data_IF_889021346700
#
_entry.id   IF_889021346700
#
_cell.length_a   1.000
_cell.length_b   1.000
_cell.length_c   1.000
_cell.angle_alpha   90.00
_cell.angle_beta   90.00
_cell.angle_gamma   90.00
#
_symmetry.space_group_name_H-M   'P 1'
#
loop_
_entity.id
_entity.type
_entity.pdbx_description
1 polymer ?
#
# COMPACT_ATOMS: atom_id res chain seq x y z
N UNK A 1 58.74 5.90 59.99
CA UNK A 1 58.09 4.60 59.67
C UNK A 1 56.72 4.22 59.78
N UNK A 2 55.54 4.43 60.71
CA UNK A 2 54.59 4.23 60.84
C UNK A 2 53.83 5.36 59.37
N UNK A 3 54.65 6.51 59.17
CA UNK A 3 53.78 7.40 58.21
C UNK A 3 53.82 6.65 56.84
N UNK A 4 55.19 5.73 56.21
CA UNK A 4 55.51 5.48 54.90
C UNK A 4 54.80 3.88 54.63
N UNK A 5 54.08 3.45 55.89
CA UNK A 5 52.88 2.02 55.88
C UNK A 5 51.69 2.69 55.19
N UNK A 6 51.29 3.67 55.92
CA UNK A 6 50.29 4.67 55.61
C UNK A 6 49.73 5.14 54.23
N UNK A 7 50.81 5.55 53.57
CA UNK A 7 51.17 6.19 52.49
C UNK A 7 51.00 4.67 51.13
N UNK A 8 51.72 3.53 51.62
CA UNK A 8 51.59 2.91 50.85
C UNK A 8 50.37 2.09 50.89
N UNK A 9 49.75 2.30 51.96
CA UNK A 9 48.38 1.81 52.05
C UNK A 9 47.20 2.52 51.46
N UNK A 10 47.31 3.64 51.25
CA UNK A 10 47.00 4.66 50.90
C UNK A 10 47.02 4.32 49.02
N UNK A 11 47.96 4.68 48.47
CA UNK A 11 48.26 3.97 47.24
C UNK A 11 47.75 3.04 46.62
N UNK A 12 47.93 1.50 47.64
CA UNK A 12 47.78 0.32 47.11
C UNK A 12 45.79 0.76 47.09
N UNK A 13 45.08 0.93 48.06
CA UNK A 13 43.31 1.16 48.05
C UNK A 13 42.80 1.91 47.34
N UNK A 14 43.65 3.29 46.59
CA UNK A 14 43.57 3.53 45.26
C UNK A 14 43.58 2.92 44.06
N UNK A 15 44.75 2.53 44.24
CA UNK A 15 44.87 1.60 42.64
C UNK A 15 43.85 0.59 43.23
N UNK A 16 43.58 0.03 43.61
CA UNK A 16 42.56 -1.53 43.43
C UNK A 16 40.95 -0.65 43.18
N UNK A 17 40.80 0.37 43.95
CA UNK A 17 39.66 1.15 43.60
C UNK A 17 39.43 1.72 41.88
N UNK A 18 40.48 2.07 41.81
CA UNK A 18 40.15 2.76 39.93
C UNK A 18 40.31 1.31 39.04
N UNK A 19 41.37 0.35 39.89
CA UNK A 19 40.93 -1.00 39.03
C UNK A 19 39.48 -1.58 38.68
N UNK A 20 39.22 -1.50 39.98
CA UNK A 20 37.29 -2.03 39.96
C UNK A 20 36.47 -1.24 39.57
N UNK A 21 37.18 0.34 39.43
CA UNK A 21 35.88 1.06 38.35
C UNK A 21 36.20 0.81 36.75
N UNK A 22 37.86 0.07 36.35
CA UNK A 22 38.27 0.05 35.19
C UNK A 22 37.14 -0.91 34.74
N UNK A 23 37.34 -2.33 35.43
CA UNK A 23 36.64 -3.17 35.31
C UNK A 23 34.83 -3.43 35.14
N UNK A 24 34.62 -2.80 36.48
CA UNK A 24 32.73 -2.32 36.24
C UNK A 24 32.35 -1.74 34.37
N UNK A 25 32.93 -0.34 34.63
CA UNK A 25 33.12 0.12 33.08
C UNK A 25 33.11 -0.76 31.99
N UNK A 26 34.18 -1.50 31.90
CA UNK A 26 34.00 -2.55 30.55
C UNK A 26 33.35 -3.81 30.11
N UNK A 27 32.78 -4.31 32.04
CA UNK A 27 31.90 -4.85 31.84
C UNK A 27 30.67 -4.60 31.32
N UNK A 28 30.25 -3.43 31.54
CA UNK A 28 28.96 -2.23 31.36
C UNK A 28 29.14 -2.02 29.82
N UNK A 29 29.92 -1.89 29.40
CA UNK A 29 30.53 -1.85 27.93
C UNK A 29 30.34 -2.94 26.96
N UNK A 30 31.04 -4.05 27.74
CA UNK A 30 30.99 -5.36 26.92
C UNK A 30 29.11 -5.65 27.02
N UNK A 31 28.67 -5.49 27.95
CA UNK A 31 27.27 -6.18 28.10
C UNK A 31 26.32 -5.46 27.51
N UNK A 32 26.48 -3.74 27.38
CA UNK A 32 25.60 -2.93 26.27
C UNK A 32 26.32 -3.75 24.74
N UNK A 33 27.23 -3.52 23.97
CA UNK A 33 27.91 -4.06 23.01
C UNK A 33 27.01 -5.25 22.51
N UNK A 34 27.90 -6.08 23.37
CA UNK A 34 26.87 -7.57 23.28
C UNK A 34 25.31 -8.06 23.37
N UNK A 35 24.76 -7.00 23.89
CA UNK A 35 23.24 -7.20 23.90
C UNK A 35 23.01 -6.57 22.38
N UNK A 36 23.55 -5.16 21.95
CA UNK A 36 23.14 -4.43 20.90
C UNK A 36 23.68 -5.71 19.35
N UNK A 37 24.76 -6.37 19.66
CA UNK A 37 24.56 -7.21 18.47
C UNK A 37 23.62 -8.69 18.81
N UNK A 38 23.48 -8.90 19.81
CA UNK A 38 22.41 -10.11 20.28
C UNK A 38 21.10 -9.80 19.35
N UNK A 39 20.80 -8.45 19.32
CA UNK A 39 19.52 -7.79 19.42
C UNK A 39 19.29 -7.38 17.72
N UNK A 40 20.34 -7.15 16.99
CA UNK A 40 20.53 -6.68 15.71
C UNK A 40 20.40 -4.87 15.69
N UNK A 41 19.94 -4.61 16.88
CA UNK A 41 20.19 -3.53 17.03
C UNK A 41 20.74 -2.55 17.41
N UNK A 42 20.74 -1.17 16.73
CA UNK A 42 21.78 -0.32 17.37
C UNK A 42 21.46 0.26 18.95
N UNK A 43 22.78 0.07 19.86
CA UNK A 43 23.50 -0.41 21.22
C UNK A 43 22.73 1.08 21.24
N UNK A 44 22.02 2.75 20.91
CA UNK A 44 21.88 3.33 21.07
C UNK A 44 20.46 3.50 21.53
N UNK A 45 20.04 2.31 20.88
CA UNK A 45 18.16 2.15 20.91
C UNK A 45 18.32 1.30 22.21
N UNK A 46 19.02 0.51 22.92
CA UNK A 46 18.82 -0.03 23.76
C UNK A 46 19.09 1.13 25.36
N UNK A 47 19.17 2.30 25.09
CA UNK A 47 19.03 3.12 26.07
C UNK A 47 18.03 4.58 26.31
N UNK A 48 17.11 4.53 25.52
CA UNK A 48 15.92 4.75 24.99
C UNK A 48 14.59 3.80 25.45
N UNK A 49 13.95 3.43 26.78
CA UNK A 49 12.78 3.18 27.08
C UNK A 49 11.60 3.28 26.47
N UNK A 50 10.90 2.53 25.36
CA UNK A 50 10.20 2.10 24.14
C UNK A 50 10.72 2.68 22.67
N UNK A 51 12.19 2.51 22.49
CA UNK A 51 12.19 2.21 21.19
C UNK A 51 12.62 1.01 20.44
N UNK A 52 12.25 0.27 21.59
CA UNK A 52 13.07 -1.46 21.46
C UNK A 52 12.06 -2.28 20.72
N UNK A 53 10.71 -1.90 20.73
CA UNK A 53 9.32 -2.41 20.59
C UNK A 53 8.87 -1.07 19.48
N UNK A 54 8.61 -1.17 18.12
CA UNK A 54 8.05 -0.27 17.13
C UNK A 54 6.88 -0.59 17.59
N UNK A 55 6.08 0.46 17.48
CA UNK A 55 4.43 1.23 18.34
C UNK A 55 3.69 0.01 17.54
N UNK A 56 2.85 -0.95 18.24
CA UNK A 56 1.67 -1.11 17.37
C UNK A 56 1.26 -0.10 16.08
N UNK A 57 1.16 -0.27 14.85
CA UNK A 57 0.78 1.05 14.34
C UNK A 57 -0.86 0.78 14.22
N UNK A 58 -1.20 1.75 14.88
CA UNK A 58 -2.97 1.72 15.32
C UNK A 58 -3.72 1.82 14.26
N UNK A 59 -3.30 1.82 13.14
CA UNK A 59 -3.93 1.96 11.51
C UNK A 59 -3.29 0.78 10.70
N UNK A 60 -3.37 -0.37 10.88
CA UNK A 60 -3.07 -1.42 9.73
C UNK A 60 -2.77 -1.43 8.54
N UNK A 61 -3.14 -0.30 8.03
CA UNK A 61 -3.44 0.05 6.44
C UNK A 61 -1.43 0.60 6.26
N UNK A 62 -1.59 0.03 4.64
CA UNK A 62 -0.55 0.29 4.32
C UNK A 62 -0.50 1.49 3.47
N UNK A 63 0.42 2.32 3.27
CA UNK A 63 0.40 3.24 2.38
C UNK A 63 0.61 2.63 0.70
N UNK A 64 -0.44 2.12 -0.52
CA UNK A 64 -0.18 1.80 -1.53
C UNK A 64 -0.21 3.24 -2.42
N UNK A 65 0.36 3.05 -3.84
CA UNK A 65 0.05 3.83 -4.67
C UNK A 65 -1.03 3.21 -5.65
N UNK A 66 -2.40 4.05 -6.10
CA UNK A 66 -2.95 3.97 -6.91
C UNK A 66 -3.20 4.80 -7.87
N UNK A 67 -4.16 4.66 -9.12
CA UNK A 67 -3.98 5.30 -10.28
C UNK A 67 -5.28 5.96 -10.08
N UNK A 68 -4.97 7.68 -10.86
CA UNK A 68 -6.34 8.69 -11.22
C UNK A 68 -6.16 9.09 -12.01
N UNK A 69 -7.49 9.32 -12.82
CA UNK A 69 -7.47 10.24 -13.82
C UNK A 69 -7.52 11.86 -12.81
N UNK A 70 -6.84 13.04 -13.83
CA UNK A 70 -6.62 14.34 -13.44
C UNK A 70 -8.22 14.87 -14.05
N UNK A 71 -8.96 15.85 -13.37
CA UNK A 71 -10.24 16.29 -14.02
C UNK A 71 -9.85 17.23 -15.30
N UNK A 72 -9.23 17.99 -14.90
CA UNK A 72 -8.75 19.19 -15.81
C UNK A 72 -7.80 19.29 -17.36
N UNK A 73 -6.93 18.35 -16.73
CA UNK A 73 -5.77 17.62 -18.03
C UNK A 73 -6.27 16.43 -18.82
N UNK A 74 -6.84 15.40 -18.26
CA UNK A 74 -7.77 14.26 -18.39
C UNK A 74 -6.21 12.79 -18.17
N UNK A 75 -4.91 13.75 -17.56
CA UNK A 75 -4.28 13.24 -17.36
C UNK A 75 -3.94 11.87 -16.09
N UNK A 76 -2.85 10.99 -16.28
CA UNK A 76 -2.94 9.84 -15.42
C UNK A 76 -2.21 9.98 -14.24
N UNK A 77 -2.72 10.11 -13.19
CA UNK A 77 -1.52 10.40 -12.05
C UNK A 77 -1.35 9.59 -11.44
N UNK A 78 -0.54 9.33 -10.15
CA UNK A 78 -0.30 8.53 -8.98
C UNK A 78 -0.73 9.18 -8.01
N UNK A 79 -1.33 8.43 -6.84
CA UNK A 79 -1.64 8.95 -5.39
C UNK A 79 -1.64 8.24 -4.46
N UNK A 80 -1.24 8.15 -3.17
CA UNK A 80 -1.07 7.22 -2.35
C UNK A 80 -2.45 7.08 -1.76
N UNK A 81 -2.71 6.07 -1.75
CA UNK A 81 -3.55 5.88 -0.22
C UNK A 81 -3.56 4.71 0.55
N UNK A 82 -4.37 5.01 2.19
CA UNK A 82 -4.26 3.86 3.28
C UNK A 82 -4.90 3.24 2.87
N UNK A 83 -4.49 1.76 2.32
CA UNK A 83 -5.69 0.47 1.88
C UNK A 83 -4.73 -0.80 3.11
N UNK A 84 -6.01 -1.21 3.68
CA UNK A 84 -5.63 -2.45 4.50
C UNK A 84 -5.21 -3.73 3.56
N UNK A 85 -3.86 -4.04 3.45
CA UNK A 85 -3.35 -5.19 2.71
C UNK A 85 -3.00 -6.75 3.50
N UNK A 86 -3.77 -6.80 4.17
CA UNK A 86 -4.25 -8.00 4.83
C UNK A 86 -4.67 -9.05 4.07
N UNK A 87 -4.84 -10.30 4.57
CA UNK A 87 -5.48 -11.52 3.62
C UNK A 87 -4.61 -12.33 2.40
N UNK A 88 -5.64 -12.52 1.67
CA UNK A 88 -5.43 -13.09 0.58
C UNK A 88 -4.77 -11.96 -0.80
N UNK A 89 -4.43 -12.70 -1.69
CA UNK A 89 -3.99 -11.90 -3.06
C UNK A 89 -5.29 -10.94 -3.34
N UNK A 90 -6.46 -12.01 -2.98
CA UNK A 90 -7.74 -11.84 -3.93
C UNK A 90 -8.54 -10.58 -2.94
N UNK A 91 -8.14 -10.92 -1.80
CA UNK A 91 -8.90 -9.81 -0.71
C UNK A 91 -8.01 -8.78 -0.79
N UNK A 92 -6.95 -8.67 -1.16
CA UNK A 92 -6.47 -7.61 -1.73
C UNK A 92 -6.88 -6.54 -2.81
N UNK A 93 -6.95 -7.30 -4.18
CA UNK A 93 -7.68 -7.02 -5.30
C UNK A 93 -8.87 -6.04 -5.07
N UNK A 94 -9.89 -6.62 -4.60
CA UNK A 94 -11.44 -5.92 -4.30
C UNK A 94 -11.02 -4.98 -3.32
N UNK A 95 -9.85 -4.92 -2.21
CA UNK A 95 -9.57 -3.58 -2.09
C UNK A 95 -9.13 -2.40 -2.41
N UNK A 96 -8.39 -2.85 -3.17
CA UNK A 96 -7.78 -1.88 -4.50
C UNK A 96 -8.61 -1.83 -5.59
N UNK A 97 -9.34 -2.48 -6.00
CA UNK A 97 -10.46 -1.35 -6.82
C UNK A 97 -11.49 -0.96 -6.17
N UNK A 98 -11.87 -0.97 -5.27
CA UNK A 98 -12.24 -0.41 -4.05
C UNK A 98 -11.69 1.00 -4.07
N UNK A 99 -10.24 1.20 -3.78
CA UNK A 99 -9.45 2.51 -3.21
C UNK A 99 -9.55 3.28 -4.67
N UNK A 100 -9.72 2.27 -5.59
CA UNK A 100 -9.76 3.10 -7.24
C UNK A 100 -10.91 3.93 -7.58
N UNK A 101 -12.12 3.57 -7.28
CA UNK A 101 -13.12 3.30 -7.23
C UNK A 101 -13.82 5.14 -6.18
N UNK A 102 -13.62 4.60 -5.22
CA UNK A 102 -13.35 5.88 -4.32
C UNK A 102 -12.09 6.34 -3.34
N UNK A 103 -11.04 6.84 -3.59
CA UNK A 103 -10.02 6.91 -3.20
C UNK A 103 -10.41 7.65 -1.47
N UNK A 104 -10.42 6.71 -0.60
CA UNK A 104 -9.91 7.50 0.51
C UNK A 104 -9.02 9.05 0.87
N UNK A 105 -9.76 10.16 1.80
CA UNK A 105 -9.02 11.26 2.14
C UNK A 105 -7.82 10.84 2.96
N UNK A 106 -7.02 10.03 3.21
CA UNK A 106 -5.91 9.74 4.04
C UNK A 106 -4.88 10.45 3.72
N UNK A 107 -4.84 10.61 2.42
CA UNK A 107 -2.73 11.00 1.77
C UNK A 107 -3.05 12.34 1.39
N UNK A 108 -4.28 13.30 0.65
CA UNK A 108 -4.64 14.06 0.05
C UNK A 108 -4.60 15.34 1.28
N UNK A 109 -3.75 16.02 1.72
CA UNK A 109 -3.54 17.19 2.37
C UNK A 109 -4.15 18.22 1.18
N UNK A 110 -5.42 18.33 1.27
CA UNK A 110 -6.22 19.21 0.07
C UNK A 110 -7.00 18.33 -0.70
N UNK A 111 -7.84 17.43 0.39
CA UNK A 111 -9.30 16.58 -0.31
C UNK A 111 -10.34 17.26 -0.86
N UNK A 112 -10.16 18.61 -0.55
CA UNK A 112 -11.29 20.05 -0.67
C UNK A 112 -11.19 21.05 -2.03
N UNK A 113 -10.39 19.99 -2.96
CA UNK A 113 -9.97 20.44 -4.25
C UNK A 113 -10.01 18.87 -5.23
N UNK A 114 -10.40 18.59 -5.07
CA UNK A 114 -9.88 17.01 -5.91
C UNK A 114 -10.08 17.10 -7.56
N UNK A 115 -8.71 17.36 -8.02
CA UNK A 115 -8.34 18.24 -9.43
C UNK A 115 -8.86 16.25 -10.51
N UNK A 116 -9.10 15.52 -9.68
CA UNK A 116 -9.47 14.52 -10.08
C UNK A 116 -11.11 13.92 -10.89
N UNK A 117 -11.18 12.66 -11.75
CA UNK A 117 -12.45 11.94 -12.10
C UNK A 117 -13.03 11.44 -11.05
N UNK A 118 -12.98 11.63 -9.82
CA UNK A 118 -13.55 10.60 -8.60
C UNK A 118 -14.64 11.37 -8.08
N UNK A 119 -15.31 10.87 -7.04
CA UNK A 119 -15.78 9.57 -7.10
C UNK A 119 -16.31 8.72 -8.33
N UNK A 120 -15.94 7.55 -8.88
CA UNK A 120 -16.65 6.50 -10.05
C UNK A 120 -17.77 6.14 -9.33
N UNK A 121 -18.83 5.73 -10.05
CA UNK A 121 -20.03 5.07 -9.56
C UNK A 121 -18.84 3.49 -8.81
N UNK A 122 -20.11 2.69 -8.51
CA UNK A 122 -19.86 1.60 -7.67
C UNK A 122 -19.31 0.26 -8.76
N UNK A 123 -18.59 0.56 -9.81
CA UNK A 123 -17.90 -0.21 -10.40
C UNK A 123 -17.03 -1.61 -9.87
N UNK A 124 -16.52 -1.23 -8.58
CA UNK A 124 -15.92 -2.22 -8.03
C UNK A 124 -16.88 -3.07 -7.49
N UNK A 125 -18.01 -3.05 -7.55
CA UNK A 125 -19.09 -3.80 -7.10
C UNK A 125 -19.02 -4.98 -8.70
N UNK A 126 -19.32 -4.77 -9.69
CA UNK A 126 -19.18 -5.57 -10.95
C UNK A 126 -17.94 -6.50 -10.72
N UNK A 127 -16.94 -6.22 -10.20
CA UNK A 127 -15.81 -7.67 -10.13
C UNK A 127 -16.55 -8.96 -9.26
N UNK A 128 -16.98 -9.89 -10.00
CA UNK A 128 -17.39 -10.75 -9.03
C UNK A 128 -15.98 -12.04 -8.44
N UNK A 129 -15.54 -12.38 -9.25
CA UNK A 129 -14.74 -13.29 -9.08
C UNK A 129 -13.26 -12.70 -9.68
N UNK A 130 -12.60 -13.12 -8.73
CA UNK A 130 -10.47 -13.01 -9.22
C UNK A 130 -10.27 -14.41 -8.49
N UNK A 131 -9.36 -14.70 -9.65
CA UNK A 131 -8.42 -15.56 -9.52
C UNK A 131 -7.01 -15.92 -10.33
N UNK A 132 -6.37 -16.63 -9.79
CA UNK A 132 -4.52 -16.55 -10.44
C UNK A 132 -4.63 -17.45 -10.98
N UNK A 133 -4.07 -17.36 -12.76
CA UNK A 133 -3.41 -18.96 -12.65
C UNK A 133 -2.31 -18.60 -13.50
N UNK A 134 -1.39 -19.18 -13.02
CA UNK A 134 -0.15 -19.72 -14.03
C UNK A 134 0.56 -17.96 -13.89
N UNK A 135 0.22 -16.90 -13.19
CA UNK A 135 1.42 -15.96 -14.08
C UNK A 135 0.40 -14.84 -13.97
N UNK A 136 -0.93 -14.96 -14.75
CA UNK A 136 -1.86 -14.69 -15.00
C UNK A 136 -3.14 -14.02 -14.00
N UNK A 137 -3.30 -13.23 -13.28
CA UNK A 137 -4.50 -12.37 -12.19
C UNK A 137 -5.70 -12.30 -13.59
N UNK A 138 -7.13 -12.81 -13.00
CA UNK A 138 -8.01 -12.77 -13.71
C UNK A 138 -9.08 -12.21 -13.17
N UNK A 139 -9.52 -10.74 -13.90
CA UNK A 139 -11.04 -10.45 -12.70
C UNK A 139 -11.96 -10.78 -13.71
N UNK A 140 -13.02 -11.65 -13.45
CA UNK A 140 -14.88 -11.61 -13.65
C UNK A 140 -15.42 -10.60 -13.49
N UNK A 141 -15.45 -10.02 -14.23
CA UNK A 141 -16.31 -8.32 -14.02
C UNK A 141 -18.05 -9.00 -14.92
N UNK A 142 -18.75 -8.57 -14.05
CA UNK A 142 -20.26 -8.09 -14.65
C UNK A 142 -21.06 -7.47 -15.45
N UNK A 143 -20.80 -7.23 -16.45
CA UNK A 143 -21.45 -5.98 -17.80
C UNK A 143 -22.88 -4.95 -17.37
N UNK A 144 -23.85 -6.50 -16.74
CA UNK A 144 -24.86 -5.88 -16.35
C UNK A 144 -25.12 -5.07 -15.57
N UNK A 145 -24.49 -5.23 -14.29
CA UNK A 145 -23.75 -4.48 -13.09
C UNK A 145 -23.56 -3.01 -13.33
N UNK A 146 -21.97 -2.96 -14.40
CA UNK A 146 -21.21 -2.40 -14.82
C UNK A 146 -22.41 -1.20 -15.57
N UNK A 147 -23.70 -1.69 -16.49
CA UNK A 147 -24.38 -0.95 -17.17
C UNK A 147 -25.26 -0.20 -16.40
N UNK A 148 -25.89 -0.37 -15.21
CA UNK A 148 -26.78 -0.64 -14.33
C UNK A 148 -26.26 0.84 -12.96
N UNK A 149 -24.66 0.56 -12.49
CA UNK A 149 -24.37 1.73 -12.34
C UNK A 149 -24.23 2.88 -13.36
N UNK A 150 -24.04 2.56 -14.77
CA UNK A 150 -23.55 3.80 -15.75
C UNK A 150 -25.45 4.57 -15.57
N UNK A 151 -26.11 3.79 -15.84
CA UNK A 151 -27.20 4.16 -16.17
C UNK A 151 -28.02 5.14 -14.75
N UNK A 152 -27.71 4.34 -13.44
CA UNK A 152 -27.61 5.18 -12.38
C UNK A 152 -27.19 6.41 -12.46
N UNK A 153 -26.37 6.31 -12.43
CA UNK A 153 -25.36 7.59 -12.61
C UNK A 153 -25.64 8.90 -13.67
N UNK A 154 -25.78 8.71 -14.75
CA UNK A 154 -26.44 9.61 -15.69
C UNK A 154 -27.81 9.23 -15.79
N UNK A 155 -28.49 9.07 -14.69
CA UNK A 155 -30.17 9.04 -14.52
C UNK A 155 -30.37 10.89 -14.87
N UNK A 156 -31.14 10.72 -15.95
CA UNK A 156 -31.96 12.16 -16.00
C UNK A 156 -31.13 13.29 -17.20
N UNK A 157 -30.15 13.08 -17.68
CA UNK A 157 -29.26 13.80 -17.72
C UNK A 157 -29.53 12.92 -20.06
N UNK A 158 -29.66 13.89 -20.49
CA UNK A 158 -30.18 13.65 -21.81
C UNK A 158 -28.44 13.65 -22.97
N UNK A 159 -28.01 12.63 -22.06
CA UNK A 159 -26.91 12.08 -23.20
C UNK A 159 -27.22 11.54 -24.22
N UNK A 160 -26.98 12.75 -25.32
CA UNK A 160 -26.89 12.77 -27.24
C UNK A 160 -25.45 11.54 -27.17
N UNK A 161 -24.73 10.94 -26.53
CA UNK A 161 -23.79 10.45 -26.84
C UNK A 161 -23.36 9.11 -25.58
N UNK A 162 -23.49 8.40 -26.15
CA UNK A 162 -22.37 6.66 -25.02
C UNK A 162 -21.45 7.07 -25.15
N UNK A 163 -20.53 8.39 -25.26
CA UNK A 163 -19.09 8.44 -25.30
C UNK A 163 -18.50 8.91 -24.03
N UNK A 164 -19.32 9.68 -22.79
CA UNK A 164 -18.93 9.87 -21.29
C UNK A 164 -19.09 8.90 -20.78
N UNK A 165 -20.01 8.13 -20.60
CA UNK A 165 -20.10 6.67 -19.92
C UNK A 165 -18.97 5.88 -20.60
N UNK A 166 -18.62 5.41 -21.85
CA UNK A 166 -17.62 4.77 -22.22
C UNK A 166 -16.18 5.78 -21.90
N UNK A 167 -16.11 6.60 -21.53
CA UNK A 167 -14.62 7.37 -21.26
C UNK A 167 -14.45 7.13 -19.82
N UNK A 168 -15.95 6.76 -18.80
CA UNK A 168 -15.64 6.96 -17.53
C UNK A 168 -15.19 5.45 -16.93
N UNK A 169 -15.91 4.37 -17.68
CA UNK A 169 -15.55 3.16 -17.88
C UNK A 169 -13.77 3.06 -18.49
N UNK A 170 -13.68 3.26 -19.15
CA UNK A 170 -12.69 3.12 -20.06
C UNK A 170 -11.36 3.71 -18.81
N UNK A 171 -11.24 4.86 -18.08
CA UNK A 171 -10.67 5.79 -16.99
C UNK A 171 -10.65 4.60 -15.76
N UNK A 172 -11.74 4.67 -15.67
CA UNK A 172 -11.88 3.06 -14.02
C UNK A 172 -11.06 1.90 -14.30
N UNK A 173 -11.47 1.42 -15.55
CA UNK A 173 -10.45 0.12 -15.78
C UNK A 173 -8.91 0.29 -15.99
N UNK A 174 -8.95 1.58 -16.64
CA UNK A 174 -6.97 1.89 -17.02
C UNK A 174 -6.22 2.11 -15.52
N UNK A 175 -7.10 2.61 -14.82
CA UNK A 175 -6.76 2.97 -13.23
C UNK A 175 -6.47 1.85 -12.58
N UNK A 176 -7.43 1.13 -12.75
CA UNK A 176 -7.83 -0.72 -12.01
C UNK A 176 -6.38 -1.09 -12.23
N UNK A 177 -6.29 -1.44 -13.62
CA UNK A 177 -5.31 -2.05 -14.14
C UNK A 177 -3.94 -1.63 -14.00
N UNK A 178 -3.40 -0.66 -13.88
CA UNK A 178 -2.20 0.24 -13.81
C UNK A 178 -1.70 0.17 -12.35
N UNK A 179 -3.04 -0.24 -11.49
CA UNK A 179 -2.64 -0.21 -10.17
C UNK A 179 -2.53 -1.68 -9.73
N UNK A 180 -3.07 -2.46 -10.11
CA UNK A 180 -2.79 -4.10 -9.93
C UNK A 180 -1.71 -4.25 -10.52
N UNK A 181 -1.34 -3.82 -11.77
CA UNK A 181 -0.04 -4.39 -12.15
C UNK A 181 1.08 -3.72 -11.31
N UNK A 182 1.50 -2.28 -10.69
CA UNK A 182 1.98 -2.31 -9.91
C UNK A 182 1.93 -2.15 -8.24
N UNK A 183 0.97 -3.15 -7.85
CA UNK A 183 0.67 -3.48 -6.37
C UNK A 183 1.46 -5.06 -6.33
N UNK A 184 1.87 -5.01 -4.65
CA UNK A 184 2.38 -6.30 -4.37
C UNK A 184 1.03 -6.83 -3.73
N UNK A 185 1.35 -7.68 -4.51
CA UNK A 185 -0.13 -8.76 -3.85
C UNK A 185 0.21 -9.87 -2.93
N UNK A 186 1.55 -10.41 -3.02
CA UNK A 186 2.00 -11.23 -2.35
C UNK A 186 1.27 -12.46 -2.83
N UNK A 187 1.08 -12.80 -3.84
CA UNK A 187 0.74 -14.10 -4.42
C UNK A 187 2.18 -15.25 -4.51
N UNK A 188 1.87 -16.19 -4.33
CA UNK A 188 2.64 -17.57 -4.62
C UNK A 188 3.25 -17.44 -6.03
N UNK A 189 3.10 -16.96 -6.66
CA UNK A 189 3.75 -16.98 -8.31
C UNK A 189 3.86 -15.41 -8.51
N UNK A 190 4.61 -14.86 -9.26
CA UNK A 190 4.26 -13.68 -9.15
C UNK A 190 3.78 -13.45 -10.95
N UNK A 191 2.61 -12.24 -10.47
CA UNK A 191 1.75 -12.25 -11.65
C UNK A 191 2.63 -11.12 -12.56
N UNK A 192 2.37 -12.09 -14.05
CA UNK A 192 3.10 -11.44 -15.42
C UNK A 192 2.13 -10.27 -16.01
N UNK A 193 0.96 -11.00 -16.29
CA UNK A 193 -0.74 -10.35 -17.26
C UNK A 193 -1.60 -9.85 -16.07
N UNK A 194 -2.42 -8.68 -15.99
CA UNK A 194 -3.80 -8.71 -15.78
C UNK A 194 -4.95 -8.69 -17.02
N UNK A 195 -5.83 -9.31 -17.15
CA UNK A 195 -6.82 -9.70 -17.72
C UNK A 195 -8.40 -9.38 -16.85
N UNK A 196 -9.20 -9.57 -18.07
CA UNK A 196 -10.75 -9.21 -17.79
C UNK A 196 -11.22 -10.20 -18.69
N UNK A 197 -12.40 -10.93 -17.51
CA UNK A 197 -13.56 -11.84 -17.94
C UNK A 197 -14.86 -11.11 -17.84
N UNK A 198 -15.55 -10.99 -19.12
CA UNK A 198 -16.73 -9.77 -18.79
C UNK A 198 -18.22 -10.93 -19.23
N UNK A 199 -18.72 -10.66 -18.06
CA UNK A 199 -19.82 -12.08 -17.71
C UNK A 199 -21.11 -10.81 -18.71
N UNK A 200 -22.20 -11.27 -19.39
CA UNK A 200 -23.54 -10.60 -19.98
C UNK A 200 -22.50 -9.28 -20.59
N UNK A 201 -21.83 -9.72 -21.95
CA UNK A 201 -21.24 -8.73 -22.52
C UNK A 201 -21.93 -7.88 -23.51
N UNK A 202 -22.76 -8.50 -23.77
CA UNK A 202 -24.26 -7.84 -24.51
C UNK A 202 -24.45 -6.39 -23.81
N UNK A 203 -24.48 -6.33 -22.92
CA UNK A 203 -25.11 -5.59 -21.75
C UNK A 203 -24.29 -4.12 -21.82
N UNK A 204 -22.71 -4.96 -22.67
CA UNK A 204 -22.32 -2.93 -22.76
C UNK A 204 -22.17 -3.12 -24.12
N UNK A 205 -22.67 -3.43 -25.13
CA UNK A 205 -22.59 -3.38 -26.86
C UNK A 205 -22.47 -1.83 -27.46
N UNK A 206 -23.84 -1.05 -26.36
CA UNK A 206 -23.68 0.12 -26.77
C UNK A 206 -22.86 1.14 -26.56
N UNK A 207 -21.90 0.55 -25.52
CA UNK A 207 -21.11 1.47 -25.13
C UNK A 207 -19.61 1.33 -25.57
N UNK A 208 -19.26 -0.03 -26.12
CA UNK A 208 -18.14 -0.92 -26.96
C UNK A 208 -17.87 0.61 -28.22
N UNK A 209 -18.33 0.76 -29.08
CA UNK A 209 -17.67 1.40 -30.15
C UNK A 209 -16.94 2.72 -29.64
N UNK A 210 -17.09 2.88 -28.46
CA UNK A 210 -16.54 4.56 -27.61
C UNK A 210 -15.30 4.06 -26.86
N UNK A 211 -15.16 3.03 -26.29
CA UNK A 211 -14.35 1.92 -25.27
C UNK A 211 -13.38 1.72 -26.06
N UNK A 212 -11.80 2.66 -25.33
CA UNK A 212 -10.27 2.26 -25.69
C UNK A 212 -9.98 1.71 -25.30
N UNK A 213 -10.29 1.04 -24.15
CA UNK A 213 -10.13 0.00 -23.00
C UNK A 213 -10.74 -1.20 -23.84
N UNK A 214 -9.74 -2.24 -23.72
CA UNK A 214 -9.80 -3.65 -24.37
C UNK A 214 -9.97 -4.15 -23.32
N UNK A 215 -11.03 -5.01 -22.96
CA UNK A 215 -11.58 -5.96 -21.83
C UNK A 215 -10.58 -7.58 -22.40
N UNK A 216 -10.42 -8.04 -23.61
CA UNK A 216 -9.68 -8.71 -24.45
C UNK A 216 -8.46 -8.69 -24.32
N UNK A 217 -7.79 -7.36 -24.25
CA UNK A 217 -6.26 -7.83 -23.90
C UNK A 217 -5.59 -7.93 -22.45
N UNK A 218 -4.39 -8.02 -22.63
CA UNK A 218 -3.80 -8.70 -21.62
C UNK A 218 -2.58 -7.66 -21.39
N UNK A 219 -2.84 -7.33 -20.22
CA UNK A 219 -1.98 -5.92 -19.37
C UNK A 219 -0.89 -6.58 -19.02
N UNK A 220 0.28 -6.18 -18.77
CA UNK A 220 1.92 -6.56 -18.67
C UNK A 220 2.02 -5.72 -17.44
N UNK A 221 2.99 -6.64 -15.92
CA UNK A 221 2.71 -6.49 -14.99
C UNK A 221 4.70 -6.05 -15.14
N UNK A 222 4.83 -4.78 -14.44
CA UNK A 222 6.31 -4.57 -14.67
C UNK A 222 7.03 -4.97 -13.70
#
# INVERSE_FOLDING_TARGET
MKLDRWKAFYERTKKEKDLRFKISVASLVIVLLGGAILADANPFRLLVPGTLYPFPAYDSRDSVPIYAIQRESGKLIQVEVSVLMDGTARDRVYRLAAAVANPASGSVRNFKELVYDVPYPAFNLSVQKVWIEKGKLVLAVDGASLRHELQDRFKGEKLENMKEPAALLDSYFRCLTLTLAEANLQADQPIQFVSYSVNHEEALEEYRPFMKFSFDARYPVK
#
